data_IF_101181052542
#
_entry.id   IF_101181052542
#
_cell.length_a   1.000
_cell.length_b   1.000
_cell.length_c   1.000
_cell.angle_alpha   90.00
_cell.angle_beta   90.00
_cell.angle_gamma   90.00
#
_symmetry.space_group_name_H-M   'P 1'
#
loop_
_entity.id
_entity.type
_entity.pdbx_description
1 polymer ?
#
# COMPACT_ATOMS: atom_id res chain seq x y z
N UNK A 1 -21.98 4.37 10.69
CA UNK A 1 -21.20 5.06 9.22
C UNK A 1 -20.33 3.70 9.01
N UNK A 2 -20.52 3.20 7.83
CA UNK A 2 -19.36 2.02 7.18
C UNK A 2 -18.05 2.63 6.93
N UNK A 3 -17.34 2.86 8.23
CA UNK A 3 -16.18 3.17 7.86
C UNK A 3 -15.24 2.22 8.00
N UNK A 4 -14.49 1.60 6.92
CA UNK A 4 -13.56 0.91 6.25
C UNK A 4 -12.57 0.96 7.46
N UNK A 5 -12.33 -0.02 8.05
CA UNK A 5 -11.49 0.22 9.32
C UNK A 5 -9.88 0.39 8.55
N UNK A 6 -8.89 1.03 9.15
CA UNK A 6 -7.41 1.46 8.82
C UNK A 6 -7.00 0.02 8.17
N UNK A 7 -6.92 -1.08 8.98
CA UNK A 7 -6.61 -2.78 8.24
C UNK A 7 -6.89 -2.69 7.09
N UNK A 8 -8.50 -2.72 6.74
CA UNK A 8 -9.22 -3.07 6.02
C UNK A 8 -9.09 -2.20 4.60
N UNK A 9 -8.40 -0.86 4.96
CA UNK A 9 -8.04 0.01 3.66
C UNK A 9 -6.50 -0.31 3.47
N UNK A 10 -5.98 -0.65 4.25
CA UNK A 10 -4.25 -1.08 4.14
C UNK A 10 -4.80 -2.38 3.17
N UNK A 11 -5.29 -3.25 3.44
CA UNK A 11 -5.74 -4.33 2.88
C UNK A 11 -6.09 -4.26 1.17
N UNK A 12 -7.07 -3.27 1.29
CA UNK A 12 -7.52 -2.86 0.09
C UNK A 12 -6.05 -2.24 -1.13
N UNK A 13 -5.79 -1.55 -0.32
CA UNK A 13 -4.29 -1.05 -1.30
C UNK A 13 -3.34 -1.89 -1.73
N UNK A 14 -2.77 -2.43 -0.62
CA UNK A 14 -2.32 -4.04 -0.70
C UNK A 14 -2.96 -4.93 -1.97
N UNK A 15 -3.97 -5.37 -2.39
CA UNK A 15 -4.81 -6.03 -3.32
C UNK A 15 -4.65 -5.17 -4.24
N UNK A 16 -5.08 -3.83 -4.34
CA UNK A 16 -4.70 -2.89 -5.96
C UNK A 16 -3.42 -3.16 -6.38
N UNK A 17 -2.53 -2.70 -5.51
CA UNK A 17 -1.02 -2.94 -5.53
C UNK A 17 -0.70 -3.90 -6.42
N UNK A 18 -1.03 -5.28 -6.04
CA UNK A 18 -0.78 -6.78 -6.50
C UNK A 18 -1.31 -7.02 -7.82
N UNK A 19 -2.67 -6.50 -7.88
CA UNK A 19 -2.92 -6.26 -9.30
C UNK A 19 -2.46 -5.54 -10.36
N UNK A 20 -1.78 -4.04 -9.84
CA UNK A 20 -0.94 -3.68 -10.90
C UNK A 20 0.64 -4.05 -11.35
N UNK A 21 0.77 -5.17 -10.26
CA UNK A 21 2.26 -5.67 -10.79
C UNK A 21 1.68 -6.65 -11.80
N UNK A 22 0.74 -7.16 -11.83
CA UNK A 22 0.03 -8.33 -12.34
C UNK A 22 -0.14 -8.10 -13.62
N UNK A 23 -0.80 -7.41 -13.79
CA UNK A 23 -1.17 -6.57 -15.04
C UNK A 23 0.60 -6.01 -15.59
N UNK A 24 1.16 -5.69 -15.37
CA UNK A 24 2.91 -4.80 -16.23
C UNK A 24 3.66 -6.01 -16.40
N UNK A 25 3.68 -6.65 -14.76
CA UNK A 25 4.84 -8.13 -15.37
C UNK A 25 4.36 -9.55 -15.57
N UNK A 26 3.39 -9.77 -15.68
CA UNK A 26 2.59 -10.89 -15.65
C UNK A 26 2.17 -11.51 -14.46
N UNK A 27 1.57 -12.51 -14.42
CA UNK A 27 1.35 -13.61 -12.92
C UNK A 27 2.80 -14.17 -12.67
N UNK A 28 3.28 -14.37 -11.88
CA UNK A 28 4.19 -15.28 -11.21
C UNK A 28 3.88 -15.36 -10.44
N UNK A 29 3.80 -16.75 -10.05
CA UNK A 29 3.03 -17.48 -8.57
C UNK A 29 4.00 -17.82 -7.95
N UNK A 30 5.26 -17.80 -8.33
CA UNK A 30 6.38 -17.87 -7.10
C UNK A 30 6.45 -17.23 -5.71
N UNK A 31 6.53 -18.87 -4.61
CA UNK A 31 6.42 -18.06 -3.63
C UNK A 31 6.92 -16.24 -2.98
N UNK A 32 8.32 -16.48 -3.58
CA UNK A 32 9.17 -15.26 -3.65
C UNK A 32 8.28 -13.99 -4.11
N UNK A 33 7.39 -13.99 -5.19
CA UNK A 33 6.97 -12.62 -5.61
C UNK A 33 5.82 -12.42 -5.06
N UNK A 34 5.25 -13.21 -4.12
CA UNK A 34 3.94 -12.37 -3.03
C UNK A 34 4.64 -11.26 -1.61
N UNK A 35 5.96 -12.07 -1.61
CA UNK A 35 6.58 -11.65 -0.17
C UNK A 35 7.48 -10.30 -0.80
N UNK A 36 8.03 -9.86 -2.24
CA UNK A 36 8.80 -9.06 -2.61
C UNK A 36 7.27 -7.87 -2.47
N UNK A 37 6.51 -8.36 -3.30
CA UNK A 37 5.38 -7.32 -3.87
C UNK A 37 4.57 -6.51 -1.90
N UNK A 38 4.81 -7.46 -1.33
CA UNK A 38 4.19 -7.04 0.37
C UNK A 38 5.01 -6.15 0.60
N UNK A 39 6.48 -6.61 0.56
CA UNK A 39 7.88 -5.84 1.19
C UNK A 39 7.81 -4.02 0.06
N UNK A 40 7.86 -3.84 -1.43
CA UNK A 40 7.31 -2.86 -1.61
C UNK A 40 6.18 -2.42 -1.41
N UNK A 41 4.76 -2.83 -1.11
CA UNK A 41 3.77 -2.07 -0.90
C UNK A 41 4.31 -1.51 0.47
N UNK A 42 4.42 -1.75 1.80
CA UNK A 42 4.69 -1.50 2.95
C UNK A 42 5.46 -0.40 2.92
N UNK A 43 6.67 -0.88 2.12
CA UNK A 43 7.76 0.97 1.97
C UNK A 43 6.98 1.88 1.34
N UNK A 44 6.55 1.93 0.29
CA UNK A 44 5.33 2.65 -0.09
C UNK A 44 4.22 3.39 0.73
N UNK A 45 3.69 2.94 1.74
CA UNK A 45 2.37 2.53 2.43
C UNK A 45 2.83 3.46 3.40
N UNK A 46 4.06 3.39 3.88
CA UNK A 46 4.67 3.61 5.45
C UNK A 46 5.50 5.13 4.58
N UNK A 47 6.05 5.12 3.88
CA UNK A 47 6.28 6.87 3.25
C UNK A 47 5.25 7.59 3.05
N UNK A 48 4.09 6.96 2.39
CA UNK A 48 3.01 7.59 2.29
C UNK A 48 2.22 8.25 3.07
N UNK A 49 1.79 7.79 4.00
CA UNK A 49 1.45 7.86 5.67
C UNK A 49 2.34 9.10 6.13
N UNK A 50 3.84 8.46 5.91
CA UNK A 50 4.77 9.95 6.60
C UNK A 50 4.58 10.90 6.33
N UNK A 51 4.67 10.83 4.89
CA UNK A 51 4.82 12.20 4.38
C UNK A 51 3.14 12.84 4.76
N UNK A 52 2.08 12.20 4.50
CA UNK A 52 0.80 13.54 4.72
C UNK A 52 0.84 13.59 5.94
N UNK A 53 1.36 12.82 6.86
CA UNK A 53 1.12 13.37 8.53
C UNK A 53 2.43 14.45 8.52
N UNK A 54 3.40 14.73 8.33
CA UNK A 54 4.49 15.57 8.08
C UNK A 54 3.85 16.47 6.87
N UNK A 55 2.76 16.73 6.12
CA UNK A 55 2.64 18.02 5.19
C UNK A 55 1.04 18.59 6.25
N UNK A 56 0.45 17.65 7.56
CA UNK A 56 -0.60 18.39 7.70
C UNK A 56 -0.06 19.22 9.00
N UNK A 57 1.20 18.92 9.37
CA UNK A 57 1.62 19.31 10.64
C UNK A 57 2.02 21.26 10.35
N UNK A 58 2.94 20.91 9.01
CA UNK A 58 3.22 22.15 7.78
C UNK A 58 1.45 23.27 7.89
N UNK A 59 0.87 23.23 7.63
CA UNK A 59 -0.60 23.53 7.53
C UNK A 59 -1.55 23.93 8.83
N UNK A 60 -1.45 23.47 10.07
CA UNK A 60 -1.55 23.68 11.12
C UNK A 60 -1.08 24.49 12.19
N UNK A 61 -0.03 25.28 11.57
CA UNK A 61 1.05 26.21 12.12
C UNK A 61 0.86 27.59 11.39
#
# INVERSE_FOLDING_TARGET
MPYIKKDDFRQLCCYFFRQGCNAGYGIDVSENLWEQEEEAFRSIYEDYLLNIFSKKEEIDV
#
